data_IF_648845147381
#
_entry.id   IF_648845147381
#
_cell.length_a   1.000
_cell.length_b   1.000
_cell.length_c   1.000
_cell.angle_alpha   90.00
_cell.angle_beta   90.00
_cell.angle_gamma   90.00
#
_symmetry.space_group_name_H-M   'P 1'
#
loop_
_entity.id
_entity.type
_entity.pdbx_description
1 polymer ?
#
# COMPACT_ATOMS: atom_id res chain seq x y z
N UNK A 1 52.64 -64.32 35.39
CA UNK A 1 51.48 -63.04 35.39
C UNK A 1 50.82 -63.40 33.74
N UNK A 2 49.85 -63.86 33.47
CA UNK A 2 49.03 -63.40 32.51
C UNK A 2 47.60 -63.28 32.28
N UNK A 3 47.07 -62.55 31.87
CA UNK A 3 45.22 -62.39 31.01
C UNK A 3 44.10 -62.44 32.22
N UNK A 4 43.51 -61.97 32.28
CA UNK A 4 41.24 -61.91 31.69
C UNK A 4 41.32 -60.47 31.19
N UNK A 5 41.01 -60.49 30.22
CA UNK A 5 40.07 -59.59 29.57
C UNK A 5 38.36 -59.57 30.12
N UNK A 6 37.85 -58.17 29.89
CA UNK A 6 36.84 -57.42 29.19
C UNK A 6 36.70 -55.64 29.95
N UNK A 7 35.90 -54.90 29.19
CA UNK A 7 35.50 -54.64 28.34
C UNK A 7 34.80 -53.36 28.07
N UNK A 8 34.81 -52.99 26.92
CA UNK A 8 34.01 -52.15 26.02
C UNK A 8 33.16 -50.87 26.91
N UNK A 9 33.55 -49.36 26.95
CA UNK A 9 32.71 -48.16 27.19
C UNK A 9 32.76 -47.18 25.84
N UNK A 10 31.08 -46.92 25.88
CA UNK A 10 31.02 -46.05 24.76
C UNK A 10 30.37 -44.91 25.00
N UNK A 11 31.28 -43.76 24.73
CA UNK A 11 30.81 -42.45 24.97
C UNK A 11 29.88 -41.71 24.03
N UNK A 12 28.37 -41.09 24.15
CA UNK A 12 27.32 -40.96 23.57
C UNK A 12 27.94 -39.15 23.16
N UNK A 13 27.53 -38.97 22.03
CA UNK A 13 27.98 -37.49 22.00
C UNK A 13 26.96 -36.59 22.30
N UNK A 14 26.66 -35.72 23.57
CA UNK A 14 25.74 -34.99 23.95
C UNK A 14 25.19 -33.97 22.60
N UNK A 15 24.11 -33.96 22.41
CA UNK A 15 23.29 -32.34 21.38
C UNK A 15 22.80 -32.29 22.07
N UNK A 16 23.14 -30.60 21.82
CA UNK A 16 22.38 -29.71 22.54
C UNK A 16 20.67 -29.49 22.53
N UNK A 17 20.24 -29.34 23.74
CA UNK A 17 18.92 -28.87 23.49
C UNK A 17 18.76 -27.54 23.57
N UNK A 18 17.39 -27.11 22.50
CA UNK A 18 16.78 -26.08 22.74
C UNK A 18 15.91 -24.78 23.80
N UNK A 19 16.97 -25.49 25.14
CA UNK A 19 16.54 -24.23 26.16
C UNK A 19 17.23 -23.37 26.70
N UNK A 20 18.34 -23.10 25.98
CA UNK A 20 19.29 -21.71 26.04
C UNK A 20 18.36 -20.03 25.62
N UNK A 21 17.16 -20.34 24.83
CA UNK A 21 16.57 -19.13 24.61
C UNK A 21 15.73 -18.34 25.66
N UNK A 22 14.93 -18.97 26.59
CA UNK A 22 14.08 -18.93 27.39
C UNK A 22 15.07 -18.50 28.77
N UNK A 23 16.05 -19.19 29.10
CA UNK A 23 17.52 -18.66 30.01
C UNK A 23 17.87 -17.22 29.60
N UNK A 24 18.10 -17.52 28.58
CA UNK A 24 18.61 -15.37 27.93
C UNK A 24 17.61 -14.71 28.20
N UNK A 25 16.56 -14.86 27.50
CA UNK A 25 15.39 -13.76 28.29
C UNK A 25 14.97 -13.45 29.80
N UNK A 26 15.47 -14.97 30.58
CA UNK A 26 14.92 -14.52 32.23
C UNK A 26 16.06 -14.05 32.69
N UNK A 27 17.42 -14.41 32.36
CA UNK A 27 18.43 -13.95 32.68
C UNK A 27 19.03 -12.74 32.87
N UNK A 28 18.25 -11.70 31.17
CA UNK A 28 18.95 -10.27 30.45
C UNK A 28 17.55 -9.34 31.95
N UNK A 29 15.98 -10.18 32.07
CA UNK A 29 15.84 -9.27 32.89
C UNK A 29 15.81 -9.79 34.55
N UNK A 30 16.78 -10.67 35.12
CA UNK A 30 16.93 -10.46 36.51
C UNK A 30 18.01 -9.63 37.08
N UNK A 31 18.64 -9.36 35.86
CA UNK A 31 19.79 -8.61 35.81
C UNK A 31 19.64 -6.90 36.01
N UNK A 32 18.50 -6.72 35.22
CA UNK A 32 17.67 -4.91 34.90
C UNK A 32 16.55 -5.10 35.75
N UNK A 33 16.42 -5.98 36.76
CA UNK A 33 15.90 -6.05 38.28
C UNK A 33 16.49 -5.22 38.90
N UNK A 34 17.91 -5.24 39.31
CA UNK A 34 18.31 -5.02 40.43
C UNK A 34 18.72 -3.47 39.77
N UNK A 35 18.65 -2.97 39.30
CA UNK A 35 18.58 -1.42 38.73
C UNK A 35 17.79 -0.43 38.88
N UNK A 36 16.60 -1.23 39.42
CA UNK A 36 14.92 0.13 39.04
C UNK A 36 14.47 -0.46 40.67
N UNK A 37 13.52 0.51 41.34
CA UNK A 37 12.51 0.15 42.23
C UNK A 37 11.54 -0.54 41.51
N UNK A 38 10.73 -1.70 42.09
CA UNK A 38 10.49 -2.70 41.96
C UNK A 38 8.80 -1.68 40.90
N UNK A 39 8.39 -0.72 41.43
CA UNK A 39 7.20 0.22 40.72
C UNK A 39 7.79 0.50 39.27
N UNK A 40 8.89 1.38 39.26
CA UNK A 40 9.65 1.97 38.10
C UNK A 40 9.68 0.55 36.99
N UNK A 41 10.33 -0.59 37.65
CA UNK A 41 10.33 -1.37 36.92
C UNK A 41 8.96 -1.93 36.11
N UNK A 42 7.70 -2.00 37.16
CA UNK A 42 6.56 -2.26 36.33
C UNK A 42 6.27 -1.28 35.46
N UNK A 43 6.19 -0.04 35.63
CA UNK A 43 6.41 1.17 34.75
C UNK A 43 7.22 0.90 33.75
N UNK A 44 8.74 0.47 33.63
CA UNK A 44 9.29 0.20 32.07
C UNK A 44 8.65 -0.80 31.35
N UNK A 45 8.17 -2.26 31.86
CA UNK A 45 7.32 -3.18 31.38
C UNK A 45 6.56 -2.86 30.40
N UNK A 46 5.74 -1.79 31.42
CA UNK A 46 4.30 -1.88 31.02
C UNK A 46 4.49 -1.29 29.53
N UNK A 47 5.52 0.10 29.60
CA UNK A 47 5.75 1.20 28.12
C UNK A 47 6.72 0.84 27.18
N UNK A 48 7.68 -0.29 27.91
CA UNK A 48 8.36 -1.65 26.47
C UNK A 48 6.83 -1.91 26.05
N UNK A 49 6.08 -2.63 26.61
CA UNK A 49 5.31 -3.86 25.94
C UNK A 49 4.20 -2.96 25.04
N UNK A 50 4.08 -1.41 25.51
CA UNK A 50 2.81 -0.94 24.72
C UNK A 50 3.21 -0.05 23.74
N UNK A 51 5.07 0.05 23.31
CA UNK A 51 5.30 0.42 22.28
C UNK A 51 5.96 -0.58 21.23
N UNK A 52 5.90 -1.90 22.05
CA UNK A 52 6.24 -2.76 21.31
C UNK A 52 5.10 -3.42 20.76
N UNK A 53 4.05 -3.64 20.94
CA UNK A 53 2.49 -3.32 20.33
C UNK A 53 1.94 -2.37 19.46
N UNK A 54 3.00 -1.26 19.30
CA UNK A 54 2.84 -0.22 18.62
C UNK A 54 3.13 -0.80 17.29
N UNK A 55 4.63 -0.26 17.43
CA UNK A 55 5.30 -1.10 15.98
C UNK A 55 5.10 -2.23 15.49
N UNK A 56 4.41 -3.35 16.14
CA UNK A 56 3.81 -4.62 15.68
C UNK A 56 2.42 -4.58 15.01
N UNK A 57 1.69 -3.58 15.45
CA UNK A 57 0.19 -3.76 15.22
C UNK A 57 0.30 -2.17 14.13
N UNK A 58 0.12 -1.14 14.68
CA UNK A 58 -0.12 0.32 13.75
C UNK A 58 1.16 0.86 12.98
N UNK A 59 2.06 0.41 13.18
CA UNK A 59 3.57 0.75 12.51
C UNK A 59 4.65 -0.80 11.73
N UNK A 60 3.67 -1.40 11.50
CA UNK A 60 4.52 -2.39 11.10
C UNK A 60 5.04 -2.58 10.28
N UNK A 61 6.34 -3.19 9.98
CA UNK A 61 7.23 -3.30 8.69
C UNK A 61 6.42 -3.90 7.29
N UNK A 62 5.75 -4.82 7.24
CA UNK A 62 4.70 -5.04 6.87
C UNK A 62 3.48 -4.20 6.17
N UNK A 63 3.19 -3.37 7.25
CA UNK A 63 2.05 -2.31 6.51
C UNK A 63 2.52 -1.14 5.93
N UNK A 64 4.06 -0.51 6.56
CA UNK A 64 4.75 0.32 5.69
C UNK A 64 5.04 -0.51 4.54
N UNK A 65 5.65 -1.54 3.84
CA UNK A 65 5.63 -2.29 3.04
C UNK A 65 4.60 -2.15 1.91
N UNK A 66 3.58 -2.23 2.03
CA UNK A 66 2.40 -2.18 1.72
C UNK A 66 1.91 -0.49 0.89
N UNK A 67 2.21 -0.18 2.21
CA UNK A 67 2.10 1.46 1.57
C UNK A 67 3.03 2.25 0.76
N UNK A 68 4.38 1.51 0.72
CA UNK A 68 5.59 1.72 -0.07
C UNK A 68 4.95 1.15 -1.53
N UNK A 69 4.32 0.04 -1.44
CA UNK A 69 3.78 -0.27 -3.00
C UNK A 69 2.72 0.05 -3.27
N UNK A 70 1.92 0.92 -2.51
CA UNK A 70 1.23 1.93 -2.87
C UNK A 70 1.32 2.86 -3.77
N UNK A 71 2.20 3.34 -2.83
CA UNK A 71 2.60 4.91 -3.41
C UNK A 71 3.05 4.86 -5.07
N UNK A 72 4.43 3.70 -4.88
CA UNK A 72 5.08 3.15 -6.58
C UNK A 72 3.42 2.96 -7.73
N UNK A 73 2.83 2.62 -7.05
CA UNK A 73 1.00 2.24 -7.76
C UNK A 73 0.94 3.72 -8.27
N UNK A 74 0.16 4.39 -7.03
CA UNK A 74 0.00 5.97 -7.58
C UNK A 74 0.71 6.74 -8.47
N UNK A 75 2.08 6.61 -8.60
CA UNK A 75 2.76 7.63 -9.12
C UNK A 75 2.74 6.82 -10.81
N UNK A 76 2.44 5.39 -10.51
CA UNK A 76 1.85 4.83 -12.63
C UNK A 76 0.50 5.09 -12.88
N UNK A 77 0.00 5.30 -12.06
CA UNK A 77 -1.40 5.88 -12.50
C UNK A 77 -1.39 6.96 -13.08
N UNK A 78 -2.90 6.90 -13.94
CA UNK A 78 -3.31 8.15 -14.87
C UNK A 78 -4.46 8.88 -13.99
N UNK A 79 -4.10 9.87 -13.90
CA UNK A 79 -5.00 11.31 -13.65
C UNK A 79 -6.04 11.78 -14.58
N UNK A 80 -6.91 12.22 -14.18
CA UNK A 80 -7.98 12.70 -14.90
C UNK A 80 -8.68 13.27 -14.26
N UNK A 81 -9.70 14.41 -14.78
CA UNK A 81 -10.49 15.30 -14.38
C UNK A 81 -12.12 14.53 -15.03
N UNK A 82 -12.89 13.78 -13.51
CA UNK A 82 -14.12 13.89 -14.13
C UNK A 82 -14.41 15.00 -13.86
N UNK A 83 -16.01 15.41 -14.89
CA UNK A 83 -17.14 16.78 -14.50
C UNK A 83 -18.28 16.01 -14.32
N UNK A 84 -18.87 16.35 -13.20
CA UNK A 84 -20.08 16.15 -12.31
C UNK A 84 -20.96 17.04 -12.18
N UNK A 85 -22.51 16.96 -12.27
CA UNK A 85 -23.24 17.86 -12.05
C UNK A 85 -23.35 17.75 -10.08
N UNK A 86 -23.65 19.13 -9.84
CA UNK A 86 -23.71 19.11 -8.30
C UNK A 86 -24.64 18.16 -7.45
N UNK A 87 -25.70 17.54 -8.24
CA UNK A 87 -26.68 17.02 -7.77
C UNK A 87 -26.51 15.46 -8.13
N UNK A 88 -25.45 15.04 -8.62
CA UNK A 88 -25.27 13.22 -8.57
C UNK A 88 -24.31 13.30 -7.39
N UNK A 89 -24.52 12.37 -6.79
CA UNK A 89 -23.61 12.01 -5.46
C UNK A 89 -22.14 10.90 -6.39
N UNK A 90 -21.13 11.36 -5.60
CA UNK A 90 -19.92 10.14 -6.26
C UNK A 90 -20.89 8.94 -6.03
N UNK A 91 -20.33 8.21 -7.49
CA UNK A 91 -20.85 6.77 -7.69
C UNK A 91 -22.03 6.45 -8.12
N UNK A 92 -22.74 7.53 -8.50
CA UNK A 92 -24.34 7.34 -9.27
C UNK A 92 -24.18 7.19 -10.88
N UNK A 93 -23.15 6.29 -11.13
CA UNK A 93 -23.15 6.32 -12.78
C UNK A 93 -24.56 5.89 -13.24
N UNK A 94 -24.99 6.85 -13.46
CA UNK A 94 -26.23 6.70 -14.56
C UNK A 94 -25.39 7.47 -15.56
N UNK A 95 -24.86 6.61 -17.15
CA UNK A 95 -24.37 7.15 -18.03
C UNK A 95 -25.72 7.68 -19.07
N UNK A 96 -26.90 7.83 -18.25
CA UNK A 96 -27.68 8.46 -19.38
C UNK A 96 -27.70 9.71 -18.62
N UNK A 97 -27.50 10.64 -17.85
CA UNK A 97 -27.19 11.73 -17.43
C UNK A 97 -26.56 12.91 -17.11
N UNK A 98 -25.58 12.58 -17.61
CA UNK A 98 -24.73 13.71 -18.43
C UNK A 98 -24.89 14.24 -19.59
N UNK A 99 -25.95 15.45 -19.59
CA UNK A 99 -26.03 15.48 -21.17
C UNK A 99 -24.92 15.86 -21.79
N UNK A 100 -24.78 15.41 -22.98
CA UNK A 100 -23.02 15.31 -24.07
C UNK A 100 -23.15 17.01 -24.26
N UNK A 101 -24.12 17.70 -24.67
CA UNK A 101 -23.98 19.41 -23.95
C UNK A 101 -23.13 20.03 -22.88
N UNK A 102 -23.08 19.04 -21.90
CA UNK A 102 -22.27 19.88 -21.24
C UNK A 102 -20.95 20.35 -21.51
N UNK A 103 -20.20 19.17 -22.30
CA UNK A 103 -19.04 19.66 -22.79
C UNK A 103 -18.60 20.60 -23.90
N UNK A 104 -19.81 20.93 -24.24
CA UNK A 104 -20.35 22.23 -25.10
C UNK A 104 -20.34 23.51 -24.68
N UNK A 105 -20.73 23.54 -23.19
CA UNK A 105 -20.99 24.53 -22.40
C UNK A 105 -19.73 25.21 -21.76
N UNK A 106 -18.87 24.18 -21.64
CA UNK A 106 -17.65 24.30 -21.01
C UNK A 106 -15.94 25.00 -22.02
N UNK A 107 -16.20 26.36 -21.67
CA UNK A 107 -15.13 27.05 -22.24
C UNK A 107 -13.55 26.18 -22.06
N UNK A 108 -13.36 26.12 -23.24
CA UNK A 108 -11.96 24.99 -23.06
C UNK A 108 -10.27 25.57 -22.80
N UNK A 109 -10.24 27.00 -23.03
CA UNK A 109 -9.36 27.80 -22.33
C UNK A 109 -9.02 27.64 -20.84
N UNK A 110 -10.31 27.54 -20.31
CA UNK A 110 -10.57 27.48 -18.98
C UNK A 110 -10.44 26.34 -18.78
N UNK A 111 -11.13 25.25 -19.43
CA UNK A 111 -10.87 24.25 -18.69
C UNK A 111 -9.28 23.71 -19.31
N UNK A 112 -8.43 23.89 -19.81
CA UNK A 112 -6.93 23.84 -19.63
C UNK A 112 -6.14 24.13 -18.61
N UNK A 113 -6.50 25.40 -17.95
CA UNK A 113 -5.75 25.90 -17.59
C UNK A 113 -6.40 25.00 -16.10
N UNK A 114 -7.86 24.48 -16.07
CA UNK A 114 -8.10 23.38 -14.86
C UNK A 114 -7.21 22.04 -14.97
N UNK A 115 -6.98 21.88 -16.42
CA UNK A 115 -5.71 20.53 -16.07
C UNK A 115 -4.49 21.16 -15.75
N UNK A 116 -4.33 21.94 -15.82
CA UNK A 116 -2.82 21.99 -14.95
C UNK A 116 -2.37 22.86 -13.61
N UNK A 117 -3.75 22.95 -13.35
CA UNK A 117 -4.40 22.91 -11.63
C UNK A 117 -4.48 21.92 -10.90
N UNK A 118 -5.34 20.85 -11.69
CA UNK A 118 -5.25 19.30 -11.50
C UNK A 118 -3.95 18.49 -11.36
N UNK A 119 -3.11 18.65 -12.22
CA UNK A 119 -1.62 18.24 -12.56
C UNK A 119 -1.29 18.90 -11.22
N UNK A 120 -0.76 20.18 -11.10
CA UNK A 120 0.04 20.54 -9.85
C UNK A 120 -0.58 20.06 -8.44
N UNK A 121 -1.61 19.64 -8.37
CA UNK A 121 -2.44 19.30 -7.24
C UNK A 121 -2.10 17.73 -7.15
N UNK A 122 -1.65 17.52 -8.01
CA UNK A 122 -1.65 15.52 -7.81
C UNK A 122 -0.05 15.84 -7.57
N UNK A 123 0.59 16.02 -8.27
CA UNK A 123 1.98 16.49 -7.78
C UNK A 123 2.28 16.68 -6.23
N UNK A 124 1.90 17.63 -5.93
CA UNK A 124 2.10 18.05 -4.76
C UNK A 124 1.38 17.10 -3.62
N UNK A 125 0.10 16.30 -3.62
CA UNK A 125 -0.43 15.54 -3.11
C UNK A 125 0.52 14.02 -3.20
N UNK A 126 1.27 13.59 -4.37
CA UNK A 126 2.44 12.79 -4.67
C UNK A 126 3.43 12.77 -3.47
N UNK A 127 3.95 14.54 -3.40
CA UNK A 127 5.23 14.81 -2.71
C UNK A 127 4.84 14.58 -1.56
N UNK A 128 3.66 14.63 -0.83
CA UNK A 128 3.21 14.88 0.44
C UNK A 128 3.14 13.49 0.98
N UNK A 129 2.37 12.95 0.12
CA UNK A 129 2.19 10.97 0.53
C UNK A 129 3.58 10.59 0.96
N UNK A 130 4.34 10.81 -0.20
CA UNK A 130 5.99 10.73 0.01
C UNK A 130 6.60 10.93 1.29
N UNK A 131 6.55 11.65 1.42
CA UNK A 131 6.96 12.87 2.60
C UNK A 131 6.47 12.23 4.09
N UNK A 132 5.06 12.03 4.12
CA UNK A 132 4.90 11.38 4.91
C UNK A 132 5.07 10.09 5.02
N UNK A 133 5.06 9.50 4.55
CA UNK A 133 6.08 8.10 4.39
C UNK A 133 6.94 7.66 4.71
N UNK A 134 7.76 8.85 4.58
CA UNK A 134 9.06 8.93 5.12
C UNK A 134 9.43 9.15 6.60
N UNK A 135 8.59 10.14 6.54
CA UNK A 135 8.30 10.59 8.25
C UNK A 135 8.02 9.02 9.53
N UNK A 136 6.85 8.01 8.29
CA UNK A 136 6.87 7.08 9.45
C UNK A 136 7.94 5.98 9.39
N UNK A 137 8.43 5.99 8.13
CA UNK A 137 9.56 4.79 8.42
C UNK A 137 10.91 5.40 9.14
N UNK A 138 11.39 6.93 9.28
CA UNK A 138 12.12 7.56 10.34
C UNK A 138 11.67 7.38 11.35
N UNK A 139 10.25 7.53 11.79
CA UNK A 139 9.22 7.44 13.18
C UNK A 139 9.73 5.89 14.05
N UNK A 140 9.69 5.24 12.96
CA UNK A 140 9.39 3.55 13.53
C UNK A 140 11.14 3.60 13.50
N UNK A 141 12.06 3.50 13.02
CA UNK A 141 13.30 3.19 13.04
C UNK A 141 14.05 3.84 14.66
N UNK A 142 13.79 5.01 14.47
CA UNK A 142 13.70 5.74 16.05
C UNK A 142 13.41 5.22 17.42
N UNK A 143 11.66 5.12 16.96
CA UNK A 143 10.77 3.86 18.17
C UNK A 143 11.86 2.59 18.10
N UNK A 144 12.25 2.03 17.45
CA UNK A 144 12.35 0.56 17.13
C UNK A 144 14.42 0.55 17.98
N UNK A 145 15.19 1.94 17.60
CA UNK A 145 16.14 1.85 18.16
C UNK A 145 16.00 2.16 20.38
N UNK A 146 14.82 2.91 20.40
CA UNK A 146 14.62 3.14 21.97
C UNK A 146 14.63 1.74 22.58
N UNK A 147 13.47 0.74 21.82
CA UNK A 147 13.53 -0.42 21.92
C UNK A 147 14.98 -1.72 22.69
N UNK A 148 15.99 -1.15 21.79
CA UNK A 148 17.58 -1.82 21.60
C UNK A 148 18.27 -1.34 22.43
N UNK A 149 17.86 -0.04 23.34
CA UNK A 149 18.64 0.26 24.71
C UNK A 149 18.56 -0.31 25.93
N UNK A 150 19.59 -1.06 26.30
CA UNK A 150 19.56 -1.95 27.45
C UNK A 150 19.48 -1.45 28.49
N UNK A 151 19.81 0.12 28.77
CA UNK A 151 19.31 1.17 30.26
C UNK A 151 18.12 1.50 30.36
N UNK A 152 16.89 1.14 31.48
CA UNK A 152 15.53 1.46 31.17
C UNK A 152 15.57 3.16 31.80
N UNK A 153 16.58 3.55 32.42
CA UNK A 153 16.47 4.77 33.35
C UNK A 153 16.31 6.09 32.25
N UNK A 154 17.19 5.79 31.27
CA UNK A 154 16.75 7.25 30.05
C UNK A 154 15.43 6.66 29.40
N UNK A 155 14.92 5.46 29.21
CA UNK A 155 13.51 5.84 28.42
C UNK A 155 12.60 6.13 29.59
N UNK A 156 12.54 5.75 30.70
CA UNK A 156 11.58 5.78 31.46
C UNK A 156 11.44 7.12 31.91
N UNK A 157 12.57 8.09 31.76
CA UNK A 157 12.71 9.37 32.08
C UNK A 157 11.89 10.63 30.60
N UNK A 158 12.51 9.85 29.82
CA UNK A 158 12.02 10.12 28.22
C UNK A 158 10.85 9.89 27.78
N UNK A 159 9.68 8.96 28.68
CA UNK A 159 8.72 8.41 28.17
C UNK A 159 7.44 9.58 27.89
N UNK A 160 7.62 10.75 28.19
CA UNK A 160 6.81 11.68 27.97
C UNK A 160 6.74 11.99 26.42
N UNK A 161 8.17 12.27 25.93
CA UNK A 161 8.57 12.49 24.68
C UNK A 161 8.23 11.43 23.89
N UNK A 162 8.29 10.23 24.47
CA UNK A 162 7.83 8.93 23.52
C UNK A 162 6.24 8.91 22.66
N UNK A 163 5.92 8.86 24.11
CA UNK A 163 4.09 8.51 23.95
C UNK A 163 3.80 10.24 23.06
N UNK A 164 4.12 11.84 23.45
CA UNK A 164 4.05 12.32 22.32
C UNK A 164 4.46 11.81 20.23
N UNK A 165 5.48 11.11 20.29
CA UNK A 165 6.25 10.76 19.07
C UNK A 165 4.94 9.97 18.72
N UNK A 166 4.37 8.66 19.40
CA UNK A 166 3.43 7.82 19.22
C UNK A 166 2.35 8.46 18.73
N UNK A 167 1.89 9.47 19.63
CA UNK A 167 0.29 10.24 18.48
C UNK A 167 1.06 11.11 17.20
N UNK A 168 2.02 11.83 17.01
CA UNK A 168 2.54 12.51 16.41
C UNK A 168 2.27 11.14 15.02
N UNK A 169 2.84 10.22 15.83
CA UNK A 169 2.94 8.98 14.00
C UNK A 169 1.72 8.63 13.88
N UNK A 170 1.04 8.40 14.82
CA UNK A 170 -0.16 8.30 14.56
C UNK A 170 -1.18 9.36 13.86
N UNK A 171 -0.89 10.42 14.13
CA UNK A 171 -1.49 11.78 13.73
C UNK A 171 -0.83 11.59 11.88
N UNK A 172 0.76 11.29 11.70
CA UNK A 172 0.87 11.67 10.14
C UNK A 172 0.45 9.95 9.28
N UNK A 173 0.18 8.88 10.18
CA UNK A 173 -0.38 7.80 9.28
C UNK A 173 -1.88 8.19 8.97
N UNK A 174 -2.86 8.85 10.25
CA UNK A 174 -3.95 9.86 9.88
C UNK A 174 -4.02 10.68 8.54
N UNK A 175 -3.10 11.30 8.50
CA UNK A 175 -2.92 12.31 7.22
C UNK A 175 -3.09 11.39 6.02
N UNK A 176 -1.70 10.88 6.22
CA UNK A 176 -1.29 9.69 5.32
C UNK A 176 -2.85 8.81 4.12
N UNK A 177 -3.52 8.30 5.03
CA UNK A 177 -4.25 7.68 4.70
C UNK A 177 -5.58 8.67 4.13
N UNK A 178 -5.70 9.40 4.69
CA UNK A 178 -6.89 10.49 4.70
C UNK A 178 -6.48 10.86 3.06
N UNK A 179 -5.03 11.37 3.08
CA UNK A 179 -4.54 11.83 1.24
C UNK A 179 -4.52 10.80 0.19
N UNK A 180 -4.71 9.70 0.64
CA UNK A 180 -4.51 8.04 -0.77
C UNK A 180 -5.30 8.45 -1.89
N UNK A 181 -6.23 9.39 -1.05
CA UNK A 181 -7.84 9.24 -2.37
C UNK A 181 -7.63 10.52 -3.03
N UNK A 182 -7.43 10.80 -4.36
CA UNK A 182 -7.23 12.35 -4.92
C UNK A 182 -8.76 12.53 -4.17
N UNK A 183 -8.71 13.92 -4.33
CA UNK A 183 -9.80 14.73 -3.66
C UNK A 183 -10.50 15.78 -4.49
N UNK A 184 -11.02 16.55 -4.30
CA UNK A 184 -12.16 17.48 -4.99
C UNK A 184 -11.21 18.04 -5.70
N UNK A 185 -11.08 19.47 -6.59
CA UNK A 185 -10.59 19.92 -7.57
C UNK A 185 -11.13 21.38 -6.87
N UNK A 186 -10.22 22.41 -6.61
CA UNK A 186 -11.02 23.89 -6.40
C UNK A 186 -11.49 24.56 -7.40
N UNK A 187 -12.31 25.37 -7.64
CA UNK A 187 -12.52 25.79 -8.63
C UNK A 187 -12.77 26.96 -8.09
N UNK A 188 -11.48 27.96 -8.55
CA UNK A 188 -12.05 29.78 -8.56
C UNK A 188 -12.82 29.96 -9.32
N UNK A 189 -12.93 29.63 -10.78
CA UNK A 189 -13.37 30.19 -11.82
C UNK A 189 -14.19 29.38 -12.31
N UNK A 190 -15.74 29.88 -12.57
CA UNK A 190 -16.62 28.91 -13.57
C UNK A 190 -16.44 28.58 -14.65
N UNK A 191 -16.00 27.31 -14.99
CA UNK A 191 -15.73 26.63 -16.27
C UNK A 191 -16.53 26.50 -17.64
N UNK A 192 -18.25 26.82 -17.05
CA UNK A 192 -18.68 27.42 -18.40
C UNK A 192 -18.94 29.18 -18.34
N UNK A 193 -19.14 29.18 -19.90
CA UNK A 193 -18.81 30.69 -19.99
C UNK A 193 -20.15 31.26 -20.00
N UNK A 194 -20.79 32.25 -19.37
CA UNK A 194 -21.82 33.34 -19.16
C UNK A 194 -22.47 33.84 -20.51
N UNK A 195 -22.59 33.04 -21.66
CA UNK A 195 -23.16 33.42 -22.70
C UNK A 195 -24.44 33.04 -23.35
N UNK A 196 -25.19 33.69 -22.76
CA UNK A 196 -26.33 33.34 -23.11
C UNK A 196 -27.52 32.57 -22.58
N UNK A 197 -26.82 31.28 -21.98
CA UNK A 197 -27.83 30.35 -21.06
C UNK A 197 -28.82 31.17 -19.58
N UNK A 198 -29.76 30.71 -20.16
CA UNK A 198 -30.66 31.30 -18.33
C UNK A 198 -30.66 30.76 -17.59
N UNK A 199 -29.97 29.50 -17.90
CA UNK A 199 -29.62 28.43 -16.22
C UNK A 199 -28.32 27.74 -16.99
N UNK A 200 -27.05 28.08 -15.93
CA UNK A 200 -25.88 27.81 -16.08
C UNK A 200 -25.88 26.84 -15.47
N UNK A 201 -25.91 25.12 -15.67
CA UNK A 201 -25.64 23.83 -14.74
C UNK A 201 -24.54 24.23 -13.80
N UNK A 202 -24.77 23.59 -12.53
CA UNK A 202 -24.10 23.68 -11.59
C UNK A 202 -23.30 22.48 -11.66
N UNK A 203 -21.85 21.95 -11.87
CA UNK A 203 -21.01 21.03 -12.09
C UNK A 203 -19.79 21.17 -11.40
N UNK A 204 -19.17 20.36 -10.73
CA UNK A 204 -17.76 20.09 -9.81
C UNK A 204 -17.34 19.19 -10.89
N UNK A 205 -15.83 19.79 -10.43
CA UNK A 205 -15.13 18.80 -10.88
C UNK A 205 -14.24 17.98 -9.47
N UNK A 206 -14.03 16.88 -10.17
CA UNK A 206 -13.46 15.67 -8.91
C UNK A 206 -11.62 15.21 -9.75
N UNK A 207 -10.46 15.25 -9.51
CA UNK A 207 -9.57 14.04 -9.72
C UNK A 207 -9.60 12.87 -9.74
N UNK A 208 -9.64 11.88 -10.66
CA UNK A 208 -9.95 10.77 -10.70
C UNK A 208 -8.47 9.81 -11.14
N UNK A 209 -8.45 8.71 -10.60
CA UNK A 209 -7.68 8.23 -10.60
C UNK A 209 -7.58 6.40 -11.49
N UNK A 210 -7.07 6.88 -12.61
CA UNK A 210 -6.74 5.22 -13.36
C UNK A 210 -5.90 4.49 -13.44
N UNK A 211 -5.75 3.16 -12.94
CA UNK A 211 -4.67 1.98 -12.23
C UNK A 211 -4.35 1.66 -14.01
N UNK A 212 -2.40 1.96 -13.72
CA UNK A 212 -1.87 1.20 -15.08
C UNK A 212 -2.46 -0.12 -15.31
N UNK A 213 -2.28 -0.53 -16.78
CA UNK A 213 -2.69 -1.57 -17.00
C UNK A 213 -1.26 -2.18 -17.57
N UNK A 214 -0.95 -3.61 -16.43
CA UNK A 214 0.58 -3.67 -16.72
C UNK A 214 0.40 -5.03 -17.61
N UNK A 215 1.50 -5.03 -18.49
CA UNK A 215 1.39 -6.09 -19.39
C UNK A 215 2.23 -7.29 -18.59
N UNK A 216 1.92 -8.08 -18.16
CA UNK A 216 2.04 -9.54 -17.94
C UNK A 216 3.03 -10.71 -19.33
N UNK A 217 4.28 -9.96 -18.89
CA UNK A 217 5.22 -10.97 -19.96
C UNK A 217 5.11 -12.09 -19.58
N UNK A 218 5.39 -12.51 -18.20
CA UNK A 218 5.39 -14.09 -18.07
C UNK A 218 4.18 -15.10 -18.36
N UNK A 219 2.74 -14.36 -18.55
CA UNK A 219 1.60 -14.66 -18.71
C UNK A 219 1.65 -14.59 -20.68
N UNK A 220 2.27 -14.23 -21.03
CA UNK A 220 2.56 -13.35 -22.33
C UNK A 220 2.95 -14.76 -22.88
N UNK A 221 3.08 -15.39 -24.47
CA UNK A 221 3.04 -16.33 -25.40
C UNK A 221 3.29 -16.49 -26.53
N UNK A 222 4.03 -16.27 -26.86
CA UNK A 222 4.38 -16.33 -28.47
C UNK A 222 4.57 -18.24 -29.10
N UNK A 223 3.94 -18.23 -30.06
CA UNK A 223 3.81 -19.52 -31.02
C UNK A 223 3.92 -19.10 -32.26
N UNK A 224 4.09 -20.16 -33.35
CA UNK A 224 4.83 -19.75 -34.26
C UNK A 224 4.26 -18.78 -35.42
N UNK A 225 3.14 -19.00 -34.94
CA UNK A 225 2.04 -17.81 -36.25
C UNK A 225 1.26 -16.89 -35.50
N UNK A 226 1.02 -16.86 -34.27
CA UNK A 226 0.51 -15.75 -33.58
C UNK A 226 1.12 -15.95 -32.02
N UNK A 227 0.57 -14.86 -31.18
CA UNK A 227 1.02 -14.44 -29.93
C UNK A 227 0.03 -14.02 -29.01
N UNK A 228 0.21 -15.05 -27.75
CA UNK A 228 -1.33 -14.46 -26.53
C UNK A 228 -0.46 -13.35 -25.79
N UNK A 229 -1.15 -12.25 -25.43
CA UNK A 229 -0.40 -11.00 -24.33
C UNK A 229 -1.25 -11.15 -23.78
N UNK A 230 -0.85 -11.06 -22.43
CA UNK A 230 -1.68 -11.09 -21.52
C UNK A 230 -1.78 -9.30 -20.46
N UNK A 231 -2.70 -9.04 -20.35
CA UNK A 231 -2.43 -7.32 -19.16
C UNK A 231 -3.52 -7.09 -17.82
N UNK A 232 -2.85 -7.41 -17.04
CA UNK A 232 -3.56 -7.35 -15.37
C UNK A 232 -3.96 -5.67 -14.74
N UNK A 233 -4.61 -5.59 -14.55
CA UNK A 233 -5.23 -3.97 -13.91
C UNK A 233 -4.77 -4.21 -12.40
N UNK A 234 -4.38 -5.55 -12.05
CA UNK A 234 -4.00 -5.09 -10.54
C UNK A 234 -2.56 -5.76 -10.12
N UNK A 235 -1.82 -5.18 -10.07
CA UNK A 235 -0.55 -5.76 -10.20
C UNK A 235 -0.51 -6.74 -8.35
N UNK A 236 -0.98 -6.95 -7.74
CA UNK A 236 -0.75 -7.49 -6.53
C UNK A 236 -1.81 -8.76 -6.10
N UNK A 237 -2.88 -9.14 -7.73
CA UNK A 237 -2.87 -10.65 -7.66
C UNK A 237 -1.94 -11.30 -8.78
N UNK A 238 -1.77 -12.29 -7.87
CA UNK A 238 -1.01 -13.01 -8.63
C UNK A 238 -1.99 -13.95 -9.58
N UNK A 239 -0.98 -14.30 -10.82
CA UNK A 239 -2.41 -15.20 -12.13
C UNK A 239 -2.69 -16.35 -10.97
N UNK A 240 -3.74 -16.71 -10.92
CA UNK A 240 -4.07 -17.86 -10.87
C UNK A 240 -3.74 -18.85 -11.62
N UNK A 241 -2.62 -19.76 -11.08
CA UNK A 241 -2.17 -21.26 -11.74
C UNK A 241 -3.22 -21.99 -12.18
N UNK A 242 -3.76 -21.63 -13.03
CA UNK A 242 -5.04 -23.05 -13.25
C UNK A 242 -4.10 -24.01 -14.03
N UNK A 243 -4.21 -25.26 -12.90
CA UNK A 243 -3.46 -26.51 -12.57
C UNK A 243 -4.24 -27.02 -13.87
N UNK A 244 -3.71 -27.48 -14.69
CA UNK A 244 -4.12 -28.31 -15.91
C UNK A 244 -4.24 -29.50 -14.93
N UNK A 245 -5.47 -29.79 -14.56
CA UNK A 245 -6.06 -31.29 -14.80
C UNK A 245 -6.91 -31.72 -15.71
N UNK A 246 -6.10 -32.42 -16.42
CA UNK A 246 -7.04 -33.01 -17.83
C UNK A 246 -8.26 -33.79 -16.85
N UNK A 247 -9.65 -33.29 -17.55
CA UNK A 247 -10.58 -33.92 -17.58
C UNK A 247 -11.47 -33.87 -19.09
N UNK A 248 -11.16 -35.29 -19.95
CA UNK A 248 -11.38 -35.81 -21.11
C UNK A 248 -13.43 -35.25 -20.98
N UNK A 249 -13.95 -35.39 -22.28
CA UNK A 249 -15.35 -35.60 -23.01
C UNK A 249 -16.43 -34.25 -22.81
N UNK A 250 -16.76 -33.80 -23.45
CA UNK A 250 -18.09 -32.86 -23.61
C UNK A 250 -17.83 -31.65 -24.31
N UNK A 251 -18.66 -31.33 -25.45
CA UNK A 251 -18.07 -30.37 -26.37
C UNK A 251 -18.98 -28.79 -26.42
N UNK A 252 -18.07 -27.99 -26.50
CA UNK A 252 -18.19 -26.54 -25.92
C UNK A 252 -19.36 -25.89 -26.94
N UNK A 253 -20.67 -25.23 -26.30
CA UNK A 253 -21.05 -24.28 -27.09
C UNK A 253 -20.35 -22.84 -27.63
N UNK A 254 -19.87 -22.84 -29.02
CA UNK A 254 -20.10 -21.42 -29.69
C UNK A 254 -19.07 -20.60 -29.08
N UNK A 255 -17.69 -20.84 -29.65
CA UNK A 255 -16.99 -19.08 -29.76
C UNK A 255 -17.41 -17.65 -29.37
N UNK A 256 -16.45 -16.84 -28.77
CA UNK A 256 -16.31 -15.38 -29.66
C UNK A 256 -15.64 -14.95 -30.37
N UNK A 257 -16.11 -14.25 -31.59
CA UNK A 257 -15.53 -13.31 -32.12
C UNK A 257 -14.39 -13.91 -33.01
N UNK A 258 -14.02 -14.54 -33.59
CA UNK A 258 -12.54 -14.24 -34.57
C UNK A 258 -12.88 -12.88 -34.99
N UNK A 259 -11.91 -12.29 -35.29
CA UNK A 259 -11.83 -11.06 -36.24
C UNK A 259 -10.70 -11.81 -37.44
N UNK A 260 -11.34 -12.28 -38.46
CA UNK A 260 -10.72 -12.40 -40.12
C UNK A 260 -9.81 -11.25 -40.65
N UNK A 261 -8.37 -11.03 -40.95
CA UNK A 261 -8.15 -10.22 -41.74
C UNK A 261 -8.28 -10.11 -43.41
N UNK A 262 -8.43 -8.71 -43.53
CA UNK A 262 -9.10 -8.66 -44.53
C UNK A 262 -8.57 -9.40 -46.05
N UNK A 263 -9.29 -9.87 -47.35
CA UNK A 263 -8.24 -10.38 -48.76
C UNK A 263 -8.01 -8.97 -48.90
N UNK A 264 -6.77 -8.86 -49.13
CA UNK A 264 -5.86 -7.86 -50.47
C UNK A 264 -5.95 -8.22 -51.57
N UNK A 265 -6.99 -7.09 -52.26
CA UNK A 265 -6.88 -7.08 -53.76
C UNK A 265 -6.04 -5.92 -54.14
N UNK A 266 -5.59 -5.96 -55.14
CA UNK A 266 -5.26 -4.96 -56.39
C UNK A 266 -3.79 -4.57 -55.91
N UNK A 267 -2.79 -4.76 -56.66
CA UNK A 267 -2.48 -4.21 -58.05
C UNK A 267 -1.08 -5.25 -58.53
#
# INVERSE_FOLDING_TARGET
MNFQVTGLGRDEVKMDSPQSFLDQEEAEEAEDQQLLEPAAWRAYTERRTALREFLTADLSPHLLKRHHARMDLLRKCSYYIEILPKHLALGDQNPLVLPGTMFQLIDPWKFQRMKKVGTAQTKIQLLLLADLLEQLDRGRAELDALLQSPDPRPFLAGWGLVAQRLAELSAVMDGFLAMMVPGRLHIKHRLVSDIGATKIPHIRLILSTKTPVLFDRKGSVAHQDWASLRWTADPRQPAATSNDESCSTGPCPASPSRISPFPSSAR
#
